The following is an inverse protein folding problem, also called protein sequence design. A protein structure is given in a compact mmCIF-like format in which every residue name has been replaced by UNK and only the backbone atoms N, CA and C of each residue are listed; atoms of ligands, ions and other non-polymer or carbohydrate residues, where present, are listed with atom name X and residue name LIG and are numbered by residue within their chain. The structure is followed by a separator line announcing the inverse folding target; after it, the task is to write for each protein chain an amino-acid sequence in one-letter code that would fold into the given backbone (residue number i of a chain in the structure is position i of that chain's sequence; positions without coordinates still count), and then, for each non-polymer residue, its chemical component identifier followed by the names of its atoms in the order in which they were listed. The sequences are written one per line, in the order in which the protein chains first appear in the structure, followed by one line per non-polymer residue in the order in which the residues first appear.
data_IF_568692280068
#
_entry.id   IF_568692280068
#
_cell.length_a   1.000
_cell.length_b   1.000
_cell.length_c   1.000
_cell.angle_alpha   90.00
_cell.angle_beta   90.00
_cell.angle_gamma   90.00
#
_symmetry.space_group_name_H-M   'P 1'
#
loop_
_entity.id
_entity.type
_entity.pdbx_description
1 polymer ?
#
# COMPACT_ATOMS: atom_id res chain seq x y z
N UNK A 1 -40.13 9.73 20.34
CA UNK A 1 -39.11 9.39 20.67
C UNK A 1 -37.77 9.35 19.35
N UNK A 2 -36.61 9.97 20.01
CA UNK A 2 -35.73 9.97 18.37
C UNK A 2 -34.49 9.38 19.39
N UNK A 3 -34.03 8.15 18.84
CA UNK A 3 -32.37 7.67 19.25
C UNK A 3 -31.63 7.78 18.25
N UNK A 4 -30.58 8.26 19.54
CA UNK A 4 -29.63 9.06 18.74
C UNK A 4 -28.54 7.68 18.63
N UNK A 5 -27.97 7.09 17.50
CA UNK A 5 -27.28 6.33 17.67
C UNK A 5 -25.67 7.04 17.52
N UNK A 6 -24.97 6.50 18.64
CA UNK A 6 -23.66 6.94 18.60
C UNK A 6 -22.70 5.70 18.12
N UNK A 7 -21.72 6.58 17.17
CA UNK A 7 -21.08 6.08 16.30
C UNK A 7 -19.64 5.88 16.95
N UNK A 8 -19.08 4.39 16.53
CA UNK A 8 -18.16 3.96 17.43
C UNK A 8 -17.32 3.60 15.74
N UNK A 9 -15.80 3.50 16.02
CA UNK A 9 -14.99 2.71 14.65
C UNK A 9 -14.99 1.56 15.01
N UNK A 10 -15.87 0.74 14.46
CA UNK A 10 -15.98 -0.78 13.95
C UNK A 10 -16.49 -1.24 12.79
N UNK A 11 -15.92 -0.43 11.99
CA UNK A 11 -16.16 -1.06 10.43
C UNK A 11 -14.73 -1.12 9.90
N UNK A 12 -14.07 -1.73 9.42
CA UNK A 12 -13.06 -1.70 9.04
C UNK A 12 -13.27 -0.50 8.00
N UNK A 13 -11.61 0.12 6.94
CA UNK A 13 -11.29 0.55 5.91
C UNK A 13 -11.61 -0.06 4.53
N UNK A 14 -12.09 -0.20 3.68
CA UNK A 14 -12.38 -0.41 2.14
C UNK A 14 -11.63 0.05 0.99
N UNK A 15 -11.29 -0.88 0.22
CA UNK A 15 -10.60 -0.42 -0.98
C UNK A 15 -11.52 -0.39 -1.85
N UNK A 16 -11.29 0.45 -3.38
CA UNK A 16 -12.15 0.24 -3.97
C UNK A 16 -12.14 -0.77 -4.85
N UNK A 17 -12.65 -0.78 -6.03
CA UNK A 17 -12.83 -1.96 -7.01
C UNK A 17 -10.86 -1.89 -7.94
N UNK A 18 -10.47 -3.00 -7.97
CA UNK A 18 -9.28 -2.90 -8.81
C UNK A 18 -9.38 -3.48 -10.09
N UNK A 19 -8.58 -3.42 -11.06
CA UNK A 19 -7.11 -3.76 -10.44
C UNK A 19 -6.22 -2.64 -10.27
N UNK A 20 -4.91 -3.25 -9.36
CA UNK A 20 -4.19 -2.53 -8.77
C UNK A 20 -3.16 -2.54 -9.42
N UNK A 21 -3.17 -2.15 -10.68
CA UNK A 21 -1.84 -2.41 -11.43
C UNK A 21 -1.49 -0.88 -11.63
N UNK A 22 -0.57 -0.85 -12.41
CA UNK A 22 0.38 0.56 -12.50
C UNK A 22 1.45 0.47 -13.40
N UNK A 23 2.20 1.02 -14.38
CA UNK A 23 2.97 1.23 -15.44
C UNK A 23 3.77 2.23 -14.78
N UNK A 24 5.03 2.42 -15.19
CA UNK A 24 6.12 3.49 -14.94
C UNK A 24 7.13 3.48 -15.82
N UNK A 25 7.66 4.37 -16.66
CA UNK A 25 8.53 4.40 -17.28
C UNK A 25 9.95 4.08 -16.24
N UNK A 26 10.99 3.73 -16.73
CA UNK A 26 12.07 3.41 -16.10
C UNK A 26 13.08 4.85 -16.39
N UNK A 27 12.85 5.27 -17.33
CA UNK A 27 13.46 7.04 -17.77
C UNK A 27 12.43 8.00 -16.55
N UNK A 28 11.60 7.55 -16.02
CA UNK A 28 10.42 8.20 -15.06
C UNK A 28 12.02 8.98 -13.91
N UNK A 29 11.64 10.18 -14.09
CA UNK A 29 12.53 10.80 -12.74
C UNK A 29 11.84 10.61 -11.22
N UNK A 30 13.25 10.70 -10.56
CA UNK A 30 13.10 10.72 -9.11
C UNK A 30 11.70 11.62 -8.81
N UNK A 31 10.26 11.71 -7.92
CA UNK A 31 9.47 12.09 -7.55
C UNK A 31 8.17 11.91 -8.62
N UNK A 32 8.28 11.31 -9.38
CA UNK A 32 6.92 10.81 -10.64
C UNK A 32 5.85 10.60 -9.85
N UNK A 33 4.88 11.05 -9.64
CA UNK A 33 3.80 10.56 -8.73
C UNK A 33 2.91 9.55 -9.86
N UNK A 34 3.37 7.72 -9.27
CA UNK A 34 2.43 6.56 -9.46
C UNK A 34 1.26 6.76 -9.78
N UNK A 35 0.63 6.88 -8.52
CA UNK A 35 -0.54 6.95 -8.42
C UNK A 35 -1.33 7.38 -7.26
N UNK A 36 -2.62 7.54 -6.49
CA UNK A 36 -3.27 8.57 -5.60
C UNK A 36 -4.36 7.43 -4.99
N UNK A 37 -3.78 6.18 -4.00
CA UNK A 37 -4.63 5.35 -3.10
C UNK A 37 -5.31 6.22 -2.79
N UNK A 38 -6.68 5.58 -2.11
CA UNK A 38 -8.28 6.10 -1.15
C UNK A 38 -8.98 5.11 -0.87
N UNK A 39 -8.68 4.44 0.28
CA UNK A 39 -9.75 3.72 0.69
C UNK A 39 -10.83 4.93 1.24
N UNK A 40 -12.11 4.38 1.75
CA UNK A 40 -13.36 4.90 2.03
C UNK A 40 -13.45 3.41 3.46
N UNK A 41 -13.18 4.75 4.64
CA UNK A 41 -13.75 4.19 5.77
C UNK A 41 -15.46 4.87 6.33
N UNK A 42 -16.25 3.93 6.24
CA UNK A 42 -17.83 4.32 6.63
C UNK A 42 -18.10 4.87 8.18
N UNK A 43 -17.18 4.71 9.20
CA UNK A 43 -17.17 5.22 10.49
C UNK A 43 -17.27 6.89 10.42
N UNK A 44 -17.53 7.35 11.30
CA UNK A 44 -17.36 9.03 11.42
C UNK A 44 -16.57 9.38 12.52
N UNK A 45 -15.55 8.59 13.20
CA UNK A 45 -14.76 8.54 14.04
C UNK A 45 -13.34 7.75 13.62
N UNK A 46 -12.12 8.34 13.98
CA UNK A 46 -11.10 7.52 12.99
C UNK A 46 -10.10 8.04 12.00
N UNK A 47 -8.99 7.76 11.46
CA UNK A 47 -8.12 9.01 10.61
C UNK A 47 -7.79 7.67 10.12
N UNK A 48 -7.55 7.78 8.65
CA UNK A 48 -7.44 7.26 7.90
C UNK A 48 -5.61 7.35 7.45
N UNK A 49 -5.11 5.89 7.52
CA UNK A 49 -3.29 6.42 7.50
C UNK A 49 -2.66 5.12 6.55
N UNK A 50 -2.47 5.65 5.32
CA UNK A 50 -1.55 4.53 4.91
C UNK A 50 -0.18 4.20 5.21
N UNK A 51 0.05 3.00 4.76
CA UNK A 51 1.75 2.56 5.06
C UNK A 51 2.03 1.35 4.10
N UNK A 52 3.24 0.81 3.62
CA UNK A 52 4.01 0.36 2.89
C UNK A 52 4.31 -0.72 4.01
N UNK A 53 3.50 -2.08 3.97
CA UNK A 53 3.61 -3.29 5.25
C UNK A 53 4.25 -4.39 4.63
N UNK A 54 5.12 -5.17 5.55
CA UNK A 54 6.08 -6.16 4.58
C UNK A 54 4.79 -7.42 4.19
N UNK A 55 5.27 -8.09 2.70
CA UNK A 55 4.70 -8.69 2.63
C UNK A 55 4.33 -10.22 3.54
N UNK A 56 3.52 -10.62 3.31
CA UNK A 56 3.08 -11.88 4.74
C UNK A 56 3.81 -13.07 3.83
N UNK A 57 4.85 -13.45 3.41
CA UNK A 57 4.95 -14.62 1.91
C UNK A 57 4.16 -15.89 2.01
N UNK A 58 3.74 -15.80 3.34
CA UNK A 58 3.46 -16.88 3.42
C UNK A 58 1.63 -17.60 2.66
N UNK A 59 1.52 -16.16 1.88
CA UNK A 59 0.06 -16.24 1.14
C UNK A 59 0.76 -15.98 -0.21
N UNK A 60 2.55 -15.85 -0.42
CA UNK A 60 2.94 -16.13 -1.57
C UNK A 60 3.14 -17.64 -1.60
N UNK A 61 2.39 -18.72 -2.46
CA UNK A 61 2.89 -19.86 -2.94
C UNK A 61 4.40 -20.60 -3.42
N UNK A 62 5.22 -19.74 -2.93
CA UNK A 62 6.45 -20.09 -3.26
C UNK A 62 7.79 -20.95 -2.22
N UNK A 63 7.09 -20.99 -1.24
CA UNK A 63 8.01 -22.51 -0.92
C UNK A 63 9.24 -21.97 0.08
N UNK A 64 9.78 -21.02 -0.13
CA UNK A 64 11.51 -20.35 -0.71
C UNK A 64 12.04 -19.53 -0.13
N UNK A 65 11.46 -18.84 0.98
CA UNK A 65 12.21 -16.92 1.45
C UNK A 65 12.36 -17.14 3.08
N UNK A 66 13.90 -16.91 3.31
CA UNK A 66 13.25 -16.65 4.35
C UNK A 66 13.84 -15.77 5.17
N UNK A 67 13.38 -15.01 6.42
CA UNK A 67 13.02 -14.09 7.27
C UNK A 67 14.02 -12.77 6.62
N UNK A 68 14.67 -12.54 6.54
CA UNK A 68 16.11 -12.45 5.42
C UNK A 68 15.77 -11.17 4.25
N UNK A 69 15.09 -12.74 3.90
CA UNK A 69 14.41 -12.49 1.92
C UNK A 69 13.70 -11.14 2.45
N UNK A 70 12.76 -11.39 2.73
CA UNK A 70 11.49 -10.39 3.20
C UNK A 70 11.97 -8.98 3.61
N UNK A 71 12.67 -8.82 4.74
CA UNK A 71 13.56 -7.45 5.10
C UNK A 71 14.28 -6.97 4.00
N UNK A 72 14.97 -7.69 2.94
CA UNK A 72 15.22 -7.07 1.94
C UNK A 72 14.62 -6.57 0.78
N UNK A 73 13.59 -7.06 0.59
CA UNK A 73 12.38 -6.96 -0.29
C UNK A 73 11.77 -5.16 0.11
N UNK A 74 11.65 -5.57 1.87
CA UNK A 74 10.73 -4.48 1.98
C UNK A 74 11.80 -3.33 2.30
N UNK A 75 12.86 -3.49 2.45
CA UNK A 75 14.21 -2.36 2.60
C UNK A 75 14.44 -1.77 0.69
N UNK A 76 13.96 -2.71 0.34
CA UNK A 76 13.62 -2.17 -1.42
C UNK A 76 12.73 -1.51 -1.78
N UNK A 77 11.62 -1.88 -1.46
CA UNK A 77 10.14 -1.23 -1.41
C UNK A 77 10.43 -0.05 -0.87
N UNK A 78 11.19 0.28 0.06
CA UNK A 78 10.84 1.49 0.99
C UNK A 78 11.76 2.63 0.17
N UNK A 79 13.05 2.01 -0.39
CA UNK A 79 14.26 2.83 -1.14
C UNK A 79 12.79 3.36 -2.06
N UNK A 80 12.42 2.19 -2.98
CA UNK A 80 12.36 2.76 -4.59
C UNK A 80 10.84 3.57 -4.18
N UNK A 81 10.20 3.23 -3.57
CA UNK A 81 8.73 3.63 -3.37
C UNK A 81 8.36 4.83 -2.45
N UNK A 82 8.12 6.05 -2.02
CA UNK A 82 7.52 6.77 -1.19
C UNK A 82 5.81 7.08 -1.10
N UNK A 83 5.44 6.58 -0.38
CA UNK A 83 3.66 6.77 0.19
C UNK A 83 3.77 7.50 1.21
N UNK A 84 2.93 8.34 0.99
CA UNK A 84 2.37 9.69 1.43
C UNK A 84 0.79 8.94 2.74
N UNK A 85 1.36 9.50 3.85
CA UNK A 85 0.62 8.28 4.71
C UNK A 85 -0.51 9.10 5.04
N UNK A 86 -1.35 10.17 4.36
CA UNK A 86 -2.12 10.84 4.70
C UNK A 86 -2.99 11.00 3.23
N UNK A 87 -2.34 11.63 2.77
CA UNK A 87 -3.11 11.80 1.28
C UNK A 87 -2.94 10.15 0.14
N UNK A 88 -2.37 9.25 0.42
CA UNK A 88 -2.38 7.99 -0.42
C UNK A 88 -1.38 8.00 -1.77
N UNK A 89 -0.81 9.16 -1.72
CA UNK A 89 -0.15 9.73 -2.76
C UNK A 89 1.24 8.39 -2.62
N UNK A 90 1.57 8.01 -3.86
CA UNK A 90 2.18 6.84 -4.09
C UNK A 90 3.43 7.14 -5.14
N UNK A 91 4.65 7.65 -4.69
CA UNK A 91 5.83 8.13 -5.88
C UNK A 91 7.00 7.45 -5.90
N UNK A 92 7.75 7.60 -7.00
CA UNK A 92 9.02 6.88 -7.07
C UNK A 92 10.03 7.85 -6.56
N UNK A 93 10.87 7.19 -5.52
CA UNK A 93 12.05 7.85 -4.99
C UNK A 93 13.17 7.71 -5.39
N UNK A 94 13.49 6.60 -6.48
CA UNK A 94 14.58 6.08 -6.81
C UNK A 94 14.41 6.16 -8.41
N UNK A 95 15.20 5.81 -9.52
CA UNK A 95 15.54 5.39 -10.63
C UNK A 95 15.34 4.46 -10.77
N UNK A 96 14.76 3.77 -11.69
CA UNK A 96 14.09 2.38 -12.38
C UNK A 96 15.39 1.67 -13.05
N UNK A 97 15.35 0.11 -12.83
CA UNK A 97 16.60 -0.14 -13.66
C UNK A 97 15.39 -1.70 -14.31
N UNK A 98 15.24 -1.41 -15.62
CA UNK A 98 13.86 -2.85 -15.78
C UNK A 98 14.55 -4.27 -16.03
N UNK A 99 15.94 -4.28 -16.25
CA UNK A 99 17.11 -5.02 -16.72
C UNK A 99 17.08 -5.76 -15.02
N UNK A 100 17.54 -5.40 -14.08
CA UNK A 100 17.69 -5.12 -12.68
C UNK A 100 16.16 -5.88 -12.14
N UNK A 101 15.09 -5.37 -12.34
CA UNK A 101 13.62 -5.32 -11.74
C UNK A 101 13.01 -4.91 -12.42
N UNK A 102 12.03 -5.62 -12.95
CA UNK A 102 11.15 -5.27 -14.02
C UNK A 102 9.87 -5.49 -13.30
N UNK A 103 9.96 -5.75 -12.44
CA UNK A 103 8.35 -5.87 -11.24
C UNK A 103 8.39 -5.12 -9.81
N UNK A 104 7.79 -4.67 -9.22
CA UNK A 104 7.44 -4.75 -7.73
C UNK A 104 5.45 -4.89 -7.26
N UNK A 105 5.99 -5.96 -6.18
CA UNK A 105 4.56 -5.76 -5.80
C UNK A 105 4.96 -5.29 -4.10
N UNK A 106 4.04 -3.84 -4.12
CA UNK A 106 3.94 -3.55 -2.90
C UNK A 106 2.41 -4.19 -2.41
N UNK A 107 2.65 -4.33 -1.10
CA UNK A 107 1.11 -4.51 -0.07
C UNK A 107 0.95 -3.10 0.92
N UNK A 108 0.11 -2.61 0.72
CA UNK A 108 -0.48 -1.31 0.69
C UNK A 108 -1.76 -1.71 1.99
N UNK A 109 -1.11 -1.30 3.39
CA UNK A 109 -2.07 -0.78 4.50
C UNK A 109 -2.94 0.17 4.62
N UNK A 110 -4.59 0.57 4.74
CA UNK A 110 -5.68 1.91 5.03
C UNK A 110 -5.22 1.24 6.23
N UNK A 111 -5.27 2.24 7.32
CA UNK A 111 -5.71 1.71 8.85
C UNK A 111 -6.25 3.25 9.88
N UNK A 112 -7.59 2.72 9.91
CA UNK A 112 -8.15 3.67 11.04
C UNK A 112 -7.78 3.88 12.39
N UNK A 113 -7.21 3.69 12.71
CA UNK A 113 -6.30 3.62 14.45
C UNK A 113 -7.04 2.76 14.92
N UNK A 114 -7.75 1.57 14.92
CA UNK A 114 -8.18 0.46 15.42
C UNK A 114 -8.21 -0.92 14.37
N UNK A 115 -8.80 -0.82 13.07
CA UNK A 115 -8.55 -2.04 11.86
C UNK A 115 -8.31 -1.06 10.91
N UNK A 116 -7.79 -2.29 10.23
CA UNK A 116 -7.10 -1.99 8.77
C UNK A 116 -7.49 -2.88 7.65
N UNK A 117 -7.04 -2.49 6.82
CA UNK A 117 -7.03 -3.54 5.09
C UNK A 117 -6.16 -3.31 4.37
N UNK A 118 -5.67 -4.48 3.44
CA UNK A 118 -4.40 -4.24 2.75
C UNK A 118 -4.71 -4.96 1.35
N UNK A 119 -4.25 -4.14 0.18
CA UNK A 119 -4.06 -4.34 -0.95
C UNK A 119 -2.67 -4.34 -1.71
N UNK A 120 -2.45 -5.36 -2.62
CA UNK A 120 -1.08 -5.49 -3.40
C UNK A 120 -1.40 -4.78 -4.44
N UNK A 121 -0.29 -3.74 -4.79
CA UNK A 121 -0.45 -3.07 -6.12
C UNK A 121 1.17 -3.92 -6.92
N UNK A 122 0.82 -3.36 -7.80
CA UNK A 122 1.50 -4.31 -9.09
C UNK A 122 2.15 -3.28 -9.74
N UNK A 123 3.45 -2.79 -9.90
CA UNK A 123 4.12 -1.79 -10.46
C UNK A 123 5.31 -2.42 -11.31
N UNK A 124 4.98 -2.65 -12.99
CA UNK A 124 6.17 -2.63 -14.07
C UNK A 124 6.31 -1.69 -14.70
#
# INVERSE_FOLDING_TARGET
VRVTVLDKNDVAPSWGAGPWKFEVSEEAPPGTVVTTLKAHDPDTIGTLRYSLVASNKKLLNDGLSSYNDIERTMTDIERQFRLDAVTGQLRLAEPLDREIKDKYVLRVRADDGIQHTDINLIIQ
#
